data_IF_173181086193
#
_entry.id   IF_173181086193
#
_cell.length_a   1.000
_cell.length_b   1.000
_cell.length_c   1.000
_cell.angle_alpha   90.00
_cell.angle_beta   90.00
_cell.angle_gamma   90.00
#
_symmetry.space_group_name_H-M   'P 1'
#
loop_
_entity.id
_entity.type
_entity.pdbx_description
1 polymer ?
#
# COMPACT_ATOMS: atom_id res chain seq x y z
N UNK A 1 22.95 -27.60 4.54
CA UNK A 1 23.22 -26.76 3.20
C UNK A 1 23.79 -25.80 3.20
N UNK A 2 25.05 -25.88 2.72
CA UNK A 2 25.98 -24.96 2.69
C UNK A 2 26.02 -23.72 1.48
N UNK A 3 25.58 -22.11 2.41
CA UNK A 3 25.31 -21.23 1.34
C UNK A 3 24.63 -20.31 2.05
N UNK A 4 24.25 -20.22 3.42
CA UNK A 4 23.15 -19.33 3.95
C UNK A 4 24.32 -18.69 4.78
N UNK A 5 24.88 -17.63 4.21
CA UNK A 5 25.51 -16.50 5.38
C UNK A 5 25.33 -16.21 7.05
N UNK A 6 23.96 -16.41 6.86
CA UNK A 6 22.92 -15.48 8.30
C UNK A 6 21.72 -16.76 8.63
N UNK A 7 21.41 -17.42 9.57
CA UNK A 7 20.11 -17.93 9.92
C UNK A 7 19.49 -17.07 10.51
N UNK A 8 17.90 -17.20 10.60
CA UNK A 8 17.20 -16.19 11.01
C UNK A 8 17.23 -15.84 12.63
N UNK A 9 18.18 -16.30 13.38
CA UNK A 9 18.40 -16.53 14.95
C UNK A 9 19.86 -15.74 14.73
N UNK A 10 20.64 -15.81 14.47
CA UNK A 10 22.04 -14.87 14.35
C UNK A 10 22.10 -13.52 13.87
N UNK A 11 21.63 -12.06 15.11
CA UNK A 11 21.82 -11.14 14.78
C UNK A 11 22.74 -10.73 13.74
N UNK A 12 23.25 -10.40 12.43
CA UNK A 12 24.44 -9.89 12.04
C UNK A 12 24.84 -9.09 12.45
N UNK A 13 26.41 -8.66 12.57
CA UNK A 13 27.03 -7.32 13.32
C UNK A 13 26.80 -6.18 12.92
N UNK A 14 26.35 -5.35 14.05
CA UNK A 14 25.58 -4.45 14.31
C UNK A 14 25.60 -3.45 13.35
N UNK A 15 26.66 -3.07 12.22
CA UNK A 15 26.65 -2.18 11.52
C UNK A 15 26.48 -2.87 10.02
N UNK A 16 26.32 -4.35 9.71
CA UNK A 16 25.87 -4.64 8.60
C UNK A 16 24.03 -4.38 9.10
N UNK A 17 23.46 -4.68 10.04
CA UNK A 17 22.54 -4.70 10.14
C UNK A 17 21.46 -3.48 9.98
N UNK A 18 22.80 -2.48 10.41
CA UNK A 18 22.25 -0.67 10.38
C UNK A 18 22.45 -0.42 8.64
N UNK A 19 22.93 -1.21 8.26
CA UNK A 19 23.40 -1.09 6.28
C UNK A 19 21.88 -1.31 5.96
N UNK A 20 21.97 -2.94 6.06
CA UNK A 20 20.64 -3.56 5.59
C UNK A 20 19.09 -2.66 5.69
N UNK A 21 19.36 -1.88 7.01
CA UNK A 21 18.12 -1.69 7.81
C UNK A 21 17.54 -0.44 6.72
N UNK A 22 18.96 0.43 6.69
CA UNK A 22 18.92 2.09 5.92
C UNK A 22 18.55 1.34 4.44
N UNK A 23 19.28 0.48 4.14
CA UNK A 23 18.77 -0.01 2.22
C UNK A 23 16.87 -0.41 2.18
N UNK A 24 16.40 -0.94 2.85
CA UNK A 24 15.19 -1.10 3.18
C UNK A 24 14.26 -0.06 3.35
N UNK A 25 14.62 0.90 4.22
CA UNK A 25 13.93 1.81 4.85
C UNK A 25 14.19 2.76 3.16
N UNK A 26 15.08 2.85 2.79
CA UNK A 26 15.17 4.14 1.08
C UNK A 26 14.03 3.30 0.21
N UNK A 27 14.33 1.98 -0.17
CA UNK A 27 13.48 0.75 -0.91
C UNK A 27 11.62 0.67 -0.90
N UNK A 28 11.65 0.88 0.36
CA UNK A 28 10.28 1.26 1.08
C UNK A 28 9.84 2.45 0.77
N UNK A 29 10.64 3.56 1.22
CA UNK A 29 10.21 4.78 1.01
C UNK A 29 10.01 5.16 -0.86
N UNK A 30 10.61 4.98 -1.39
CA UNK A 30 10.91 5.33 -2.79
C UNK A 30 9.30 4.25 -3.35
N UNK A 31 8.90 3.43 -3.15
CA UNK A 31 8.10 2.70 -3.00
C UNK A 31 6.80 3.26 -2.54
N UNK A 32 6.26 3.56 -1.73
CA UNK A 32 5.50 4.83 -0.74
C UNK A 32 4.87 5.99 -1.37
N UNK A 33 6.09 6.43 -2.03
CA UNK A 33 5.61 7.45 -2.34
C UNK A 33 5.29 7.97 -4.22
N UNK A 34 5.61 6.43 -4.94
CA UNK A 34 5.27 6.67 -6.26
C UNK A 34 4.04 6.82 -5.96
N UNK A 35 3.32 5.92 -5.27
CA UNK A 35 1.64 6.20 -5.16
C UNK A 35 1.26 7.44 -5.32
N UNK A 36 1.13 8.36 -4.23
CA UNK A 36 0.26 9.53 -4.23
C UNK A 36 1.10 10.41 -5.38
N UNK A 37 2.22 10.30 -5.80
CA UNK A 37 2.99 11.12 -6.61
C UNK A 37 1.92 10.89 -7.81
N UNK A 38 1.77 9.78 -8.20
CA UNK A 38 0.92 9.65 -9.39
C UNK A 38 -0.68 9.65 -9.45
N UNK A 39 -1.37 9.56 -8.08
CA UNK A 39 -2.90 9.48 -8.07
C UNK A 39 -2.98 11.24 -7.49
N UNK A 40 -2.19 12.08 -6.86
CA UNK A 40 -2.60 13.53 -6.83
C UNK A 40 -3.11 13.98 -7.43
N UNK A 41 -1.72 14.29 -9.18
CA UNK A 41 -2.64 14.54 -9.95
C UNK A 41 -3.78 14.57 -10.88
N UNK A 42 -4.37 12.94 -10.75
CA UNK A 42 -5.33 12.81 -11.21
C UNK A 42 -6.69 13.24 -10.52
N UNK A 43 -6.36 13.52 -9.43
CA UNK A 43 -7.71 14.13 -8.89
C UNK A 43 -8.06 15.36 -8.74
N UNK A 44 -6.88 16.22 -9.82
CA UNK A 44 -7.06 18.23 -10.01
C UNK A 44 -6.15 18.80 -8.42
N UNK A 45 -5.68 17.65 -7.97
CA UNK A 45 -4.66 19.11 -6.60
C UNK A 45 -3.52 19.05 -6.97
N UNK A 46 -2.68 20.12 -6.30
CA UNK A 46 -1.89 21.27 -6.88
C UNK A 46 -0.60 20.53 -6.26
N UNK A 47 0.66 21.17 -5.81
CA UNK A 47 1.44 20.96 -4.95
C UNK A 47 1.22 20.57 -3.39
N UNK A 48 0.65 21.37 -3.19
CA UNK A 48 0.25 21.95 -1.82
C UNK A 48 -0.85 20.44 -1.50
N UNK A 49 -1.38 20.25 -2.02
CA UNK A 49 -2.49 18.63 -1.73
C UNK A 49 -1.44 17.38 -2.00
N UNK A 50 -0.75 17.77 -3.14
CA UNK A 50 -0.06 16.52 -3.05
C UNK A 50 1.07 16.43 -1.95
N UNK A 51 2.17 17.63 -1.41
CA UNK A 51 2.98 17.31 -0.34
C UNK A 51 2.24 16.41 1.12
N UNK A 52 1.00 17.29 1.09
CA UNK A 52 -0.33 16.87 2.12
C UNK A 52 -0.82 15.45 2.26
N UNK A 53 -0.71 15.33 0.85
CA UNK A 53 -1.12 13.18 0.78
C UNK A 53 0.05 12.93 1.12
N UNK A 54 1.20 12.72 0.76
CA UNK A 54 2.71 12.50 1.05
C UNK A 54 3.20 12.13 2.77
N UNK A 55 2.82 13.51 3.36
CA UNK A 55 3.17 13.41 4.70
C UNK A 55 1.92 12.67 5.36
N UNK A 56 0.75 12.74 4.79
CA UNK A 56 -0.02 12.14 5.81
C UNK A 56 0.16 10.84 5.61
N UNK A 57 0.44 9.86 4.25
CA UNK A 57 0.56 8.41 4.45
C UNK A 57 2.05 7.93 4.87
N UNK A 58 2.92 8.57 4.81
CA UNK A 58 4.07 8.40 5.75
C UNK A 58 4.38 8.13 7.13
N UNK A 59 3.34 9.45 7.70
CA UNK A 59 2.82 9.20 8.65
C UNK A 59 1.93 7.99 9.44
N UNK A 60 0.95 7.97 8.59
CA UNK A 60 -0.07 6.73 8.89
C UNK A 60 0.62 5.27 9.09
N UNK A 61 1.99 4.98 7.50
CA UNK A 61 2.51 4.00 6.99
C UNK A 61 3.76 4.13 8.75
N UNK A 62 4.38 4.56 9.11
CA UNK A 62 5.28 4.61 10.33
C UNK A 62 4.52 4.69 11.28
N UNK A 63 3.23 4.70 11.63
CA UNK A 63 2.77 4.46 12.85
C UNK A 63 2.10 2.86 13.12
N UNK A 64 1.28 2.58 11.94
CA UNK A 64 0.97 1.24 11.65
C UNK A 64 2.13 -0.08 11.76
N UNK A 65 3.75 0.88 11.10
CA UNK A 65 4.76 -0.19 11.35
C UNK A 65 5.06 -0.13 13.06
N UNK A 66 5.12 1.25 13.84
CA UNK A 66 5.49 0.94 14.86
C UNK A 66 4.57 0.22 15.45
N UNK A 67 2.88 0.34 15.19
CA UNK A 67 1.93 -0.74 16.38
C UNK A 67 2.36 -2.17 15.80
N UNK A 68 2.52 -2.41 14.89
CA UNK A 68 2.71 -4.07 14.49
C UNK A 68 4.04 -4.55 14.97
N UNK A 69 5.26 -4.13 15.03
CA UNK A 69 6.28 -4.14 15.66
C UNK A 69 6.11 -4.39 16.96
N UNK A 70 5.88 -3.14 17.75
CA UNK A 70 5.62 -3.20 19.20
C UNK A 70 4.32 -3.81 20.17
N UNK A 71 3.61 -4.22 19.20
CA UNK A 71 1.99 -5.29 20.00
C UNK A 71 1.71 -5.76 18.58
N UNK A 72 2.38 -6.75 17.67
CA UNK A 72 1.78 -7.53 16.40
C UNK A 72 3.15 -8.83 16.95
N UNK A 73 3.49 -9.27 15.85
CA UNK A 73 3.70 -10.34 15.63
C UNK A 73 5.42 -10.12 15.90
N UNK A 74 5.96 -9.36 16.32
CA UNK A 74 7.67 -8.81 16.87
C UNK A 74 8.28 -9.41 15.14
N UNK A 75 7.89 -9.03 14.08
CA UNK A 75 8.26 -9.69 12.97
C UNK A 75 8.90 -8.09 12.49
N UNK A 76 10.07 -7.70 11.59
CA UNK A 76 9.65 -6.06 10.76
C UNK A 76 9.09 -6.56 9.66
N UNK A 77 7.76 -6.24 9.78
CA UNK A 77 6.85 -6.35 8.29
C UNK A 77 6.62 -4.43 8.18
N UNK A 78 7.23 -4.05 7.48
CA UNK A 78 6.96 -2.75 6.88
C UNK A 78 5.66 -2.12 6.31
N UNK A 79 4.19 -2.25 6.88
CA UNK A 79 3.01 -1.45 6.23
C UNK A 79 3.25 -0.57 5.35
N UNK A 80 3.25 -1.20 3.35
CA UNK A 80 3.21 -0.16 2.88
C UNK A 80 1.62 -0.41 1.89
N UNK A 81 1.25 0.32 1.21
CA UNK A 81 0.72 0.56 0.39
C UNK A 81 0.79 -0.35 -0.64
N UNK A 82 -0.58 -1.46 -0.90
CA UNK A 82 -0.59 -2.34 -1.86
C UNK A 82 -1.41 -1.03 -3.17
N UNK A 83 -0.08 -1.90 -4.29
CA UNK A 83 -0.48 -1.65 -5.94
C UNK A 83 -1.88 -1.92 -6.01
N UNK A 84 -2.70 -3.14 -5.79
CA UNK A 84 -3.99 -3.64 -6.19
C UNK A 84 -4.94 -2.71 -5.73
N UNK A 85 -4.84 -1.64 -4.74
CA UNK A 85 -5.86 -0.45 -4.15
C UNK A 85 -5.74 0.97 -5.39
N UNK A 86 -4.98 0.61 -6.09
CA UNK A 86 -4.68 1.99 -7.15
C UNK A 86 -5.93 1.63 -8.11
N UNK A 87 -6.64 0.85 -8.58
CA UNK A 87 -7.71 0.23 -9.42
C UNK A 87 -9.07 0.75 -9.08
N UNK A 88 -8.91 0.56 -7.68
CA UNK A 88 -10.33 0.94 -7.55
C UNK A 88 -10.23 2.31 -6.71
N UNK A 89 -9.22 2.83 -6.58
CA UNK A 89 -8.80 4.37 -6.80
C UNK A 89 -8.96 4.67 -8.00
N UNK A 90 -8.53 4.77 -8.91
CA UNK A 90 -8.69 5.07 -10.47
C UNK A 90 -10.11 5.20 -10.61
N UNK A 91 -10.72 4.22 -10.56
CA UNK A 91 -11.89 4.02 -10.99
C UNK A 91 -13.19 4.74 -10.05
N UNK A 92 -12.84 5.26 -9.00
CA UNK A 92 -13.58 6.09 -8.31
C UNK A 92 -13.39 7.55 -8.92
N UNK A 93 -11.94 7.74 -8.85
CA UNK A 93 -11.63 8.86 -9.62
C UNK A 93 -12.75 9.87 -10.75
N UNK A 94 -12.68 8.46 -11.68
CA UNK A 94 -13.10 8.29 -13.04
C UNK A 94 -14.81 8.31 -13.07
N UNK A 95 -15.36 7.98 -11.99
CA UNK A 95 -16.62 8.25 -11.86
C UNK A 95 -17.60 9.18 -12.04
N UNK A 96 -18.55 9.39 -12.89
CA UNK A 96 -19.19 10.41 -13.09
C UNK A 96 -20.17 11.03 -11.89
N UNK A 97 -19.67 10.62 -11.09
CA UNK A 97 -20.08 11.29 -9.57
C UNK A 97 -19.07 12.62 -9.03
N UNK A 98 -18.17 12.51 -9.24
CA UNK A 98 -17.32 13.58 -8.69
C UNK A 98 -17.32 14.49 -10.38
N UNK A 99 -17.54 13.87 -11.68
CA UNK A 99 -16.79 15.24 -12.66
C UNK A 99 -18.29 16.31 -12.57
N UNK A 100 -19.50 16.42 -11.57
CA UNK A 100 -20.51 17.45 -11.92
C UNK A 100 -19.87 18.20 -10.91
N UNK A 101 -18.90 18.32 -10.08
CA UNK A 101 -18.43 19.48 -9.38
C UNK A 101 -17.33 20.32 -9.54
N UNK A 102 -17.95 21.64 -9.33
CA UNK A 102 -17.77 23.10 -10.55
C UNK A 102 -16.27 23.59 -9.53
N UNK A 103 -15.34 23.05 -9.32
CA UNK A 103 -13.65 23.40 -8.53
C UNK A 103 -13.48 22.38 -7.93
N UNK A 104 -11.69 22.03 -8.83
CA UNK A 104 -10.92 21.31 -9.03
C UNK A 104 -10.21 21.01 -7.32
N UNK A 105 -10.75 21.42 -6.19
CA UNK A 105 -10.32 21.83 -4.81
C UNK A 105 -10.83 21.05 -4.05
N UNK A 106 -12.11 20.92 -4.30
CA UNK A 106 -13.17 20.42 -3.95
C UNK A 106 -13.49 19.18 -4.56
N UNK A 107 -13.24 18.65 -5.92
CA UNK A 107 -13.53 17.85 -6.63
C UNK A 107 -12.08 16.76 -5.78
N UNK A 108 -11.09 16.70 -5.02
CA UNK A 108 -10.24 16.30 -4.52
C UNK A 108 -10.02 16.21 -2.90
N UNK A 109 -10.78 17.15 -2.39
CA UNK A 109 -11.19 16.85 -0.56
C UNK A 109 -12.27 15.57 -0.99
N UNK A 110 -13.43 16.22 -1.63
CA UNK A 110 -14.66 14.63 -1.93
C UNK A 110 -14.45 13.25 -2.10
N UNK A 111 -13.21 13.35 -3.57
CA UNK A 111 -12.64 12.04 -3.59
C UNK A 111 -11.86 11.61 -2.82
N UNK A 112 -10.96 12.30 -1.59
CA UNK A 112 -10.54 11.82 -0.61
C UNK A 112 -11.20 11.19 0.36
N UNK A 113 -12.39 12.14 0.68
CA UNK A 113 -13.39 11.40 1.55
C UNK A 113 -13.85 10.34 1.18
N UNK A 114 -14.13 10.12 0.36
CA UNK A 114 -14.92 9.18 -0.65
C UNK A 114 -13.90 7.80 -0.73
N UNK A 115 -12.96 7.71 -0.80
CA UNK A 115 -11.41 6.23 -1.08
C UNK A 115 -11.43 6.25 0.68
N UNK A 116 -10.95 6.81 1.50
CA UNK A 116 -10.92 6.64 2.95
C UNK A 116 -11.95 5.96 3.65
N UNK A 117 -13.35 6.28 2.96
CA UNK A 117 -14.64 5.84 3.44
C UNK A 117 -14.22 3.95 2.77
N UNK A 118 -14.25 3.88 1.35
CA UNK A 118 -14.13 2.87 1.09
C UNK A 118 -13.00 1.81 1.53
N UNK A 119 -11.76 2.35 2.08
CA UNK A 119 -10.97 1.52 3.34
C UNK A 119 -11.32 1.66 4.51
N UNK A 120 -11.61 1.84 5.11
CA UNK A 120 -12.74 1.96 6.37
C UNK A 120 -13.44 0.74 6.52
N UNK A 121 -14.33 0.59 5.07
CA UNK A 121 -15.38 -0.33 5.21
C UNK A 121 -14.80 -1.92 4.24
N UNK A 122 -13.46 -1.75 4.26
CA UNK A 122 -12.60 -2.83 3.43
C UNK A 122 -11.72 -3.52 4.24
N UNK A 123 -11.47 -2.28 5.74
CA UNK A 123 -10.70 -2.58 6.53
C UNK A 123 -11.61 -3.42 7.81
N UNK A 124 -12.62 -2.91 7.63
CA UNK A 124 -13.92 -3.47 8.47
C UNK A 124 -14.15 -4.88 8.64
N UNK A 125 -14.50 -5.10 6.44
CA UNK A 125 -14.82 -6.10 6.32
C UNK A 125 -13.41 -7.36 6.31
N UNK A 126 -12.65 -7.03 6.13
CA UNK A 126 -11.30 -7.98 6.48
C UNK A 126 -11.17 -8.18 7.56
N UNK A 127 -11.23 -7.38 8.54
CA UNK A 127 -11.62 -8.13 10.46
C UNK A 127 -12.21 -8.90 10.51
N UNK A 128 -13.46 -8.62 10.01
CA UNK A 128 -14.53 -10.02 9.87
C UNK A 128 -14.29 -11.20 9.41
N UNK A 129 -13.83 -11.22 8.47
CA UNK A 129 -12.99 -12.31 7.66
C UNK A 129 -12.02 -12.82 8.28
N UNK A 130 -10.88 -12.21 8.66
CA UNK A 130 -9.66 -12.64 9.42
C UNK A 130 -10.06 -13.20 11.10
N UNK A 131 -11.31 -12.21 11.21
CA UNK A 131 -11.54 -13.45 12.62
C UNK A 131 -12.15 -14.42 12.37
N UNK A 132 -13.37 -14.64 11.59
CA UNK A 132 -13.84 -15.78 10.75
C UNK A 132 -13.13 -16.85 11.01
N UNK A 133 -12.12 -16.76 10.87
CA UNK A 133 -10.89 -17.64 10.20
C UNK A 133 -10.84 -18.28 9.14
N UNK A 134 -11.84 -17.75 8.01
CA UNK A 134 -11.75 -18.12 6.44
C UNK A 134 -10.67 -17.99 5.83
N UNK A 135 -10.07 -16.77 6.64
CA UNK A 135 -8.07 -17.05 5.31
C UNK A 135 -8.10 -18.02 5.40
N UNK A 136 -7.41 -19.41 6.67
CA UNK A 136 -7.06 -20.43 6.48
C UNK A 136 -7.51 -21.59 5.66
N UNK A 137 -8.99 -21.05 5.19
CA UNK A 137 -9.73 -22.76 4.50
C UNK A 137 -9.20 -21.52 2.64
N UNK A 138 -8.73 -20.16 2.71
CA UNK A 138 -9.08 -19.46 1.56
C UNK A 138 -7.25 -19.78 0.92
N UNK A 139 -6.40 -19.85 1.62
CA UNK A 139 -4.94 -19.70 1.43
C UNK A 139 -5.14 -21.39 1.03
N UNK A 140 -5.68 -22.06 1.61
CA UNK A 140 -5.98 -23.30 0.78
C UNK A 140 -6.48 -23.25 -0.22
N UNK A 141 -7.07 -23.05 -0.81
CA UNK A 141 -7.69 -22.63 -2.40
C UNK A 141 -6.56 -21.83 -3.48
N UNK A 142 -6.22 -21.04 -2.62
CA UNK A 142 -4.89 -20.58 -3.16
C UNK A 142 -3.98 -20.92 -3.50
N UNK A 143 -4.14 -22.49 -4.18
CA UNK A 143 -2.42 -23.24 -4.42
C UNK A 143 -1.77 -22.36 -5.43
N UNK A 144 -0.62 -22.31 -5.58
CA UNK A 144 0.90 -21.34 -6.08
C UNK A 144 0.07 -21.18 -7.52
N UNK A 145 -0.52 -21.92 -8.45
CA UNK A 145 -1.41 -22.11 -9.56
C UNK A 145 -2.44 -20.39 -9.40
N UNK A 146 -3.06 -20.33 -9.04
CA UNK A 146 -3.66 -19.42 -8.56
C UNK A 146 -2.97 -18.17 -8.46
N UNK A 147 -2.42 -18.08 -7.73
CA UNK A 147 -1.38 -16.54 -7.06
C UNK A 147 -0.39 -16.16 -8.41
N UNK A 148 0.17 -17.07 -9.14
CA UNK A 148 1.10 -16.69 -10.11
C UNK A 148 0.16 -15.47 -11.10
N UNK A 149 -0.67 -15.84 -11.76
CA UNK A 149 -1.49 -15.06 -12.57
C UNK A 149 -2.11 -14.12 -12.18
N UNK A 150 -2.01 -14.02 -10.48
CA UNK A 150 -2.70 -12.89 -10.15
C UNK A 150 -2.19 -11.85 -10.00
N UNK A 151 -1.05 -12.18 -9.64
CA UNK A 151 0.54 -11.54 -9.15
C UNK A 151 0.52 -10.97 -10.41
N UNK A 152 0.68 -11.54 -11.67
CA UNK A 152 1.15 -10.82 -12.90
C UNK A 152 0.26 -9.82 -13.20
N UNK A 153 -1.20 -10.19 -13.21
CA UNK A 153 -1.82 -9.37 -13.81
C UNK A 153 -1.91 -8.03 -12.77
N UNK A 154 -1.58 -7.78 -11.76
CA UNK A 154 -1.70 -6.40 -10.64
C UNK A 154 0.12 -6.08 -10.98
N UNK A 155 0.77 -6.51 -12.03
CA UNK A 155 2.18 -5.82 -12.16
C UNK A 155 1.44 -5.31 -13.77
N UNK A 156 0.96 -5.87 -14.11
CA UNK A 156 0.64 -5.77 -15.77
C UNK A 156 -0.16 -4.56 -16.10
N UNK A 157 -0.88 -4.36 -14.69
CA UNK A 157 -2.29 -3.05 -14.72
C UNK A 157 -1.04 -1.83 -14.13
N UNK A 158 -0.12 -2.34 -13.01
CA UNK A 158 0.61 -1.58 -12.78
C UNK A 158 1.29 -0.40 -14.27
N UNK A 159 1.65 -1.55 -15.06
CA UNK A 159 2.60 -1.41 -16.01
C UNK A 159 1.25 -0.11 -17.27
N UNK A 160 0.40 -0.58 -17.45
CA UNK A 160 -0.34 0.20 -18.34
C UNK A 160 -0.56 1.15 -17.57
N UNK A 161 -1.45 1.61 -16.04
CA UNK A 161 -1.44 2.95 -15.84
C UNK A 161 -0.14 3.88 -15.85
N UNK A 162 0.90 3.13 -15.78
CA UNK A 162 2.18 4.13 -15.83
C UNK A 162 2.44 4.76 -17.46
N UNK A 163 2.03 3.56 -18.38
CA UNK A 163 2.31 4.15 -19.76
C UNK A 163 0.55 4.86 -20.08
N UNK A 164 -0.09 5.37 -19.34
CA UNK A 164 -1.53 6.01 -19.97
C UNK A 164 -1.20 7.54 -19.08
N UNK A 165 -0.22 7.70 -18.30
CA UNK A 165 0.31 9.22 -17.53
C UNK A 165 1.13 9.62 -18.39
#
# INVERSE_FOLDING_TARGET
MPGIQYCINSPPPWLEALVLGFQHYLFTLGMTLWIPIMIAPQMGGGNAEKVKVIQSLLFASGLNTLFQSLFGTRLPVVAVDSYAYLIPITSIIQGSRYSSCATPIKRFVYTMKGIQGALIITACFQAVVGFLGLRRNAVRFLYPLSVVPFVTLNSLDFIILVSLC
#
